data_IF_455185984662
#
_entry.id   IF_455185984662
#
_cell.length_a   1.000
_cell.length_b   1.000
_cell.length_c   1.000
_cell.angle_alpha   90.00
_cell.angle_beta   90.00
_cell.angle_gamma   90.00
#
_symmetry.space_group_name_H-M   'P 1'
#
loop_
_entity.id
_entity.type
_entity.pdbx_description
1 polymer ?
#
# COMPACT_ATOMS: atom_id res chain seq x y z
N UNK A 1 -27.89 -4.44 20.99
CA UNK A 1 -27.75 -4.70 19.63
C UNK A 1 -28.11 -5.30 18.67
N UNK A 2 -28.19 -4.95 17.75
CA UNK A 2 -29.77 -5.85 16.93
C UNK A 2 -28.23 -7.08 16.08
N UNK A 3 -28.77 -7.76 15.20
CA UNK A 3 -28.85 -8.98 13.95
C UNK A 3 -29.14 -8.82 12.89
N UNK A 4 -29.34 -7.81 12.60
CA UNK A 4 -30.17 -7.44 11.40
C UNK A 4 -28.85 -6.71 10.41
N UNK A 5 -28.84 -7.71 9.26
CA UNK A 5 -27.97 -7.18 8.60
C UNK A 5 -28.32 -5.81 7.84
N UNK A 6 -29.28 -5.27 7.47
CA UNK A 6 -29.18 -4.22 7.31
C UNK A 6 -28.88 -2.97 8.34
N UNK A 7 -29.26 -3.16 9.79
CA UNK A 7 -29.11 -1.94 10.28
C UNK A 7 -27.68 -2.20 10.59
N UNK A 8 -26.50 -3.56 10.43
CA UNK A 8 -25.57 -3.50 11.02
C UNK A 8 -24.57 -3.32 9.78
N UNK A 9 -25.05 -3.52 8.47
CA UNK A 9 -24.19 -2.80 7.23
C UNK A 9 -24.39 -0.64 6.98
N UNK A 10 -25.29 -0.37 7.70
CA UNK A 10 -25.49 0.68 7.70
C UNK A 10 -24.84 1.69 8.74
N UNK A 11 -24.67 1.11 9.86
CA UNK A 11 -23.77 1.17 10.52
C UNK A 11 -22.24 1.01 10.37
N UNK A 12 -21.78 -0.03 9.89
CA UNK A 12 -20.84 -0.07 9.39
C UNK A 12 -20.03 1.30 8.57
N UNK A 13 -20.79 1.50 7.97
CA UNK A 13 -20.85 2.48 6.51
C UNK A 13 -20.29 3.88 7.52
N UNK A 14 -20.75 4.40 8.76
CA UNK A 14 -20.56 5.47 9.78
C UNK A 14 -18.94 6.25 10.14
N UNK A 15 -18.09 4.81 10.19
CA UNK A 15 -17.32 5.18 11.13
C UNK A 15 -16.04 4.84 10.36
N UNK A 16 -14.49 5.62 10.61
CA UNK A 16 -13.52 4.91 10.31
C UNK A 16 -12.71 4.25 11.21
N UNK A 17 -11.86 3.37 11.05
CA UNK A 17 -11.39 2.53 11.69
C UNK A 17 -10.17 1.98 11.88
N UNK A 18 -8.87 2.26 12.58
CA UNK A 18 -7.20 2.13 12.82
C UNK A 18 -6.96 0.88 12.37
N UNK A 19 -6.74 0.72 10.87
CA UNK A 19 -6.14 -1.20 10.73
C UNK A 19 -4.88 -1.03 10.55
N UNK A 20 -4.12 -2.04 10.88
CA UNK A 20 -2.80 -2.14 10.66
C UNK A 20 -2.16 -1.47 9.22
N UNK A 21 -3.14 -1.53 8.38
CA UNK A 21 -2.73 -0.87 7.17
C UNK A 21 -3.05 0.98 7.04
N UNK A 22 -3.39 1.25 8.04
CA UNK A 22 -3.72 2.84 8.32
C UNK A 22 -5.36 2.82 8.45
N UNK A 23 -5.97 4.16 8.82
CA UNK A 23 -7.20 4.39 8.61
C UNK A 23 -8.24 3.78 7.38
N UNK A 24 -9.21 2.88 7.90
CA UNK A 24 -9.88 2.46 6.88
C UNK A 24 -11.40 3.21 6.79
N UNK A 25 -12.24 3.35 5.85
CA UNK A 25 -13.79 3.57 5.99
C UNK A 25 -14.24 2.82 4.75
N UNK A 26 -15.49 2.44 4.81
CA UNK A 26 -16.38 2.12 3.68
C UNK A 26 -16.93 3.17 3.39
N UNK A 27 -17.65 3.15 1.77
CA UNK A 27 -17.49 4.18 0.98
C UNK A 27 -19.21 3.66 0.79
N UNK A 28 -20.30 5.06 1.11
CA UNK A 28 -21.55 4.41 1.67
C UNK A 28 -22.12 4.03 0.21
N UNK A 29 -21.92 4.49 -1.00
CA UNK A 29 -22.47 4.49 -2.23
C UNK A 29 -21.98 3.38 -2.96
N UNK A 30 -20.79 2.50 -2.89
CA UNK A 30 -19.78 2.02 -3.69
C UNK A 30 -19.91 0.78 -2.77
N UNK A 31 -20.04 0.41 -1.33
CA UNK A 31 -19.37 -0.41 -0.51
C UNK A 31 -18.02 -0.82 -0.75
N UNK A 32 -16.89 -0.15 -1.41
CA UNK A 32 -15.69 -0.18 -1.11
C UNK A 32 -15.23 0.18 -0.19
N UNK A 33 -13.81 0.14 0.00
CA UNK A 33 -13.09 1.24 0.85
C UNK A 33 -12.39 2.31 0.69
N UNK A 34 -11.93 3.39 1.23
CA UNK A 34 -10.97 4.12 1.07
C UNK A 34 -9.91 3.20 1.93
N UNK A 35 -9.14 3.29 1.57
CA UNK A 35 -7.62 2.78 1.56
C UNK A 35 -6.39 3.45 1.44
N UNK A 36 -5.18 3.55 2.10
CA UNK A 36 -3.83 4.26 2.06
C UNK A 36 -2.95 3.51 0.98
N UNK A 37 -2.53 3.32 -0.54
CA UNK A 37 -1.91 1.90 -1.02
C UNK A 37 -0.90 2.29 -1.03
N UNK A 38 0.27 0.88 -0.74
CA UNK A 38 1.32 1.23 -1.17
C UNK A 38 2.30 0.44 -2.34
N UNK A 39 3.28 1.21 -3.04
CA UNK A 39 3.87 0.11 -3.52
C UNK A 39 5.09 -0.72 -2.67
N UNK A 40 5.84 -1.87 -3.16
CA UNK A 40 6.68 -2.14 -2.49
C UNK A 40 7.57 -3.56 -3.70
N UNK A 41 8.58 -3.30 -2.84
CA UNK A 41 9.74 -4.55 -4.20
C UNK A 41 9.85 -5.27 -3.30
N UNK A 42 9.77 -6.69 -3.75
CA UNK A 42 9.64 -8.13 -2.66
C UNK A 42 11.61 -7.83 -2.85
N UNK A 43 12.08 -8.46 -1.14
CA UNK A 43 13.24 -8.73 -1.27
C UNK A 43 13.44 -10.59 -1.08
N UNK A 44 14.98 -10.65 -0.86
CA UNK A 44 15.70 -11.96 -0.23
C UNK A 44 15.05 -12.41 0.73
N UNK A 45 14.88 -12.82 1.77
CA UNK A 45 14.01 -13.42 2.90
C UNK A 45 12.81 -13.07 3.21
N UNK A 46 11.59 -13.04 2.49
CA UNK A 46 10.24 -13.06 2.45
C UNK A 46 10.35 -11.49 3.37
N UNK A 47 10.89 -10.39 3.00
CA UNK A 47 10.50 -9.00 3.30
C UNK A 47 9.97 -8.11 2.00
N UNK A 48 9.00 -7.08 2.11
CA UNK A 48 8.92 -5.99 1.24
C UNK A 48 9.89 -4.48 1.25
N UNK A 49 10.16 -3.88 0.79
CA UNK A 49 10.63 -2.78 1.15
C UNK A 49 9.71 -1.49 0.61
N UNK A 50 8.89 -0.80 0.99
CA UNK A 50 8.01 0.45 0.38
C UNK A 50 8.84 1.24 -0.44
N UNK A 51 8.28 1.35 -1.56
CA UNK A 51 9.35 2.87 -2.26
C UNK A 51 8.73 3.65 -2.63
N UNK A 52 6.73 4.05 -2.42
CA UNK A 52 6.08 4.83 -2.73
C UNK A 52 4.82 4.43 -1.53
N UNK A 53 4.22 5.55 -1.31
CA UNK A 53 3.02 5.99 -0.07
C UNK A 53 1.71 6.70 -0.57
N UNK A 54 0.79 6.84 -1.33
CA UNK A 54 -0.19 7.69 -0.65
C UNK A 54 -0.03 8.45 0.08
N UNK A 55 0.20 9.82 0.30
CA UNK A 55 -0.19 10.79 1.10
C UNK A 55 -1.35 10.71 2.24
N UNK A 56 -2.20 10.25 1.64
CA UNK A 56 -3.84 9.92 2.31
C UNK A 56 -4.82 9.34 2.03
N UNK A 57 -5.54 8.46 2.52
CA UNK A 57 -6.54 7.61 1.98
C UNK A 57 -7.39 8.25 0.34
N UNK A 58 -7.02 7.18 -0.19
CA UNK A 58 -7.49 7.39 -1.55
C UNK A 58 -9.02 6.31 -2.13
N UNK A 59 -9.99 7.43 -2.45
CA UNK A 59 -11.16 7.09 -2.82
C UNK A 59 -11.64 6.19 -3.85
N UNK A 60 -12.54 4.77 -3.77
CA UNK A 60 -12.46 3.90 -4.60
C UNK A 60 -13.22 4.30 -5.61
N UNK A 61 -12.82 4.03 -6.91
CA UNK A 61 -13.50 3.94 -7.77
C UNK A 61 -13.66 2.37 -8.42
N UNK A 62 -14.99 1.94 -8.36
CA UNK A 62 -14.72 0.35 -8.88
C UNK A 62 -15.05 -0.13 -9.90
N UNK A 63 -15.46 1.13 -11.13
CA UNK A 63 -16.04 1.67 -12.28
C UNK A 63 -15.23 2.54 -13.44
N UNK A 64 -13.63 2.76 -12.67
CA UNK A 64 -12.57 3.26 -13.59
C UNK A 64 -12.73 2.84 -14.90
N UNK A 65 -12.70 3.75 -15.84
CA UNK A 65 -13.11 3.54 -17.43
C UNK A 65 -11.72 3.93 -18.22
N UNK A 66 -11.06 4.96 -17.61
CA UNK A 66 -9.74 5.46 -18.24
C UNK A 66 -8.11 6.28 -17.11
N UNK A 67 -8.02 5.75 -16.69
CA UNK A 67 -6.63 6.48 -16.31
C UNK A 67 -5.64 7.13 -17.41
N UNK A 68 -5.59 8.38 -17.27
CA UNK A 68 -4.65 9.70 -18.75
C UNK A 68 -3.13 8.71 -19.05
N UNK A 69 -2.83 9.48 -20.19
CA UNK A 69 -1.45 8.31 -20.65
C UNK A 69 -0.47 8.01 -19.67
N UNK A 70 0.14 7.05 -20.02
CA UNK A 70 1.27 6.53 -19.18
C UNK A 70 2.27 7.49 -19.07
N UNK A 71 2.09 8.10 -17.45
CA UNK A 71 3.47 8.82 -17.45
C UNK A 71 5.10 8.36 -17.52
N UNK A 72 6.24 9.09 -18.69
CA UNK A 72 6.89 8.27 -18.86
C UNK A 72 7.95 7.63 -17.18
N UNK A 73 8.51 6.61 -17.36
CA UNK A 73 8.87 5.56 -16.26
C UNK A 73 9.99 6.87 -16.28
N UNK A 74 10.84 7.80 -15.07
CA UNK A 74 11.89 7.91 -14.89
C UNK A 74 13.19 6.58 -14.55
N UNK A 75 13.29 5.86 -15.38
CA UNK A 75 13.79 4.41 -14.90
C UNK A 75 15.50 4.88 -14.36
N UNK A 76 16.32 6.26 -14.63
CA UNK A 76 17.43 7.20 -13.84
C UNK A 76 17.38 7.27 -12.41
N UNK A 77 16.02 7.54 -12.07
CA UNK A 77 15.97 7.79 -10.54
C UNK A 77 15.29 6.66 -9.91
N UNK A 78 14.51 5.46 -10.03
CA UNK A 78 14.46 4.20 -9.83
C UNK A 78 15.37 3.32 -9.42
N UNK A 79 16.65 3.47 -10.78
CA UNK A 79 17.85 2.75 -10.66
C UNK A 79 18.54 3.31 -9.33
N UNK A 80 18.60 4.54 -9.09
CA UNK A 80 19.57 5.66 -8.34
C UNK A 80 19.25 4.68 -6.55
N UNK A 81 17.78 4.97 -6.74
CA UNK A 81 16.90 4.05 -5.64
C UNK A 81 17.01 3.13 -5.05
N UNK A 82 17.03 2.19 -6.22
CA UNK A 82 17.45 0.67 -5.92
C UNK A 82 18.66 0.10 -5.98
N UNK A 83 19.97 0.92 -6.22
CA UNK A 83 21.42 1.00 -6.28
C UNK A 83 21.67 1.37 -4.88
N UNK A 84 21.18 2.28 -4.25
CA UNK A 84 21.55 2.73 -3.15
C UNK A 84 20.62 1.52 -1.87
N UNK A 85 19.91 1.12 -2.17
CA UNK A 85 19.77 -0.26 -1.37
C UNK A 85 20.61 -1.33 -1.19
N UNK A 86 21.34 -2.05 -2.43
CA UNK A 86 22.05 -2.91 -2.68
C UNK A 86 23.68 -2.59 -2.34
N UNK A 87 24.10 -1.19 -2.41
CA UNK A 87 25.59 -0.83 -1.61
C UNK A 87 25.39 -1.12 -0.29
N UNK A 88 24.16 -0.48 -0.12
CA UNK A 88 24.15 -0.78 1.82
C UNK A 88 24.41 -2.75 2.37
N UNK A 89 24.32 -3.29 1.54
CA UNK A 89 24.18 -4.98 1.69
C UNK A 89 25.72 -5.68 1.70
N UNK A 90 26.44 -4.95 1.33
CA UNK A 90 28.19 -5.01 1.25
C UNK A 90 28.91 -5.17 1.49
N UNK A 91 28.37 -5.25 3.32
CA UNK A 91 29.32 -5.37 4.62
C UNK A 91 28.79 -6.35 5.41
N UNK A 92 29.61 -7.44 6.11
CA UNK A 92 29.65 -8.70 6.60
C UNK A 92 29.17 -9.72 6.39
N UNK A 93 30.40 -10.35 5.24
CA UNK A 93 30.44 -11.79 4.88
C UNK A 93 31.74 -11.91 5.32
N UNK A 94 32.72 -11.53 5.98
CA UNK A 94 34.11 -12.39 6.23
C UNK A 94 34.52 -12.24 8.02
N UNK A 95 34.10 -13.20 8.33
CA UNK A 95 35.29 -13.83 9.91
C UNK A 95 34.46 -15.27 10.63
N UNK A 96 34.92 -16.30 9.86
CA UNK A 96 35.61 -17.57 10.62
C UNK A 96 35.18 -19.09 10.66
N UNK A 97 35.99 -19.53 9.62
CA UNK A 97 36.78 -20.65 9.80
C UNK A 97 37.87 -20.95 10.47
N UNK A 98 37.73 -21.70 11.28
CA UNK A 98 38.71 -22.43 12.72
C UNK A 98 37.97 -23.48 13.54
#
# INVERSE_FOLDING_TARGET
>A
GTDAVSAVRDAAKTFSFEAPEGTVRIDRTTNHSFLTPRLAVSRRGFSFQIIWEAAEPVDPDPFLVWQGEAQARPETEWKAKGASAQARHVVDTEAKES
#
